data_IF_643681928209
#
_entry.id   IF_643681928209
#
_cell.length_a   1.000
_cell.length_b   1.000
_cell.length_c   1.000
_cell.angle_alpha   90.00
_cell.angle_beta   90.00
_cell.angle_gamma   90.00
#
_symmetry.space_group_name_H-M   'P 1'
#
loop_
_entity.id
_entity.type
_entity.pdbx_description
1 polymer ?
#
# COMPACT_ATOMS: atom_id res chain seq x y z
N UNK A 1 -5.51 2.81 7.24
CA UNK A 1 -6.17 1.58 7.60
C UNK A 1 -7.22 1.73 8.55
N UNK A 2 -8.40 1.06 8.19
CA UNK A 2 -9.16 0.61 9.21
C UNK A 2 -8.81 -0.18 10.17
N UNK A 3 -8.87 -0.28 11.68
CA UNK A 3 -8.41 -0.97 12.61
C UNK A 3 -9.49 -1.56 13.09
N UNK A 4 -10.10 -2.46 13.43
CA UNK A 4 -11.03 -2.84 13.93
C UNK A 4 -10.67 -3.66 15.51
N UNK A 5 -11.35 -3.23 16.63
CA UNK A 5 -11.35 -3.67 17.78
C UNK A 5 -12.25 -5.35 17.76
N UNK A 6 -12.13 -6.05 18.10
CA UNK A 6 -13.20 -7.31 17.98
C UNK A 6 -13.52 -8.01 19.81
N UNK A 7 -14.58 -7.53 20.59
CA UNK A 7 -14.48 -8.44 22.11
C UNK A 7 -15.59 -9.01 21.96
N UNK A 8 -15.21 -10.22 22.91
CA UNK A 8 -15.72 -11.27 23.25
C UNK A 8 -17.64 -10.85 23.67
N UNK A 9 -17.22 -9.95 24.08
CA UNK A 9 -18.75 -9.07 24.61
C UNK A 9 -18.83 -7.60 24.92
N UNK A 10 -19.87 -7.27 25.00
CA UNK A 10 -20.17 -5.57 25.60
C UNK A 10 -18.94 -5.12 26.57
N UNK A 11 -18.10 -3.76 26.19
CA UNK A 11 -17.15 -3.49 27.04
C UNK A 11 -17.30 -2.28 27.71
N UNK A 12 -16.66 -2.05 28.09
CA UNK A 12 -17.12 -0.69 29.42
C UNK A 12 -15.70 0.23 29.82
N UNK A 13 -15.20 1.65 29.75
CA UNK A 13 -14.34 1.94 29.92
C UNK A 13 -12.99 2.20 28.28
N UNK A 14 -13.66 1.71 27.66
CA UNK A 14 -12.50 1.50 26.53
C UNK A 14 -12.57 3.03 25.96
N UNK A 15 -11.16 3.34 25.95
CA UNK A 15 -11.56 4.56 25.39
C UNK A 15 -9.87 4.82 24.74
N UNK A 16 -9.62 5.84 23.09
CA UNK A 16 -8.10 5.66 23.04
C UNK A 16 -7.44 6.35 23.54
N UNK A 17 -7.17 5.99 24.95
CA UNK A 17 -6.03 6.47 26.23
C UNK A 17 -5.59 4.93 26.37
N UNK A 18 -6.59 3.79 26.09
CA UNK A 18 -6.00 2.47 26.86
C UNK A 18 -4.92 2.23 25.15
N UNK A 19 -4.77 2.55 24.46
CA UNK A 19 -4.59 1.97 23.21
C UNK A 19 -2.81 2.81 22.61
N UNK A 20 -2.22 2.08 22.69
CA UNK A 20 -0.51 2.12 22.61
C UNK A 20 -0.42 2.39 21.14
N UNK A 21 -0.10 3.57 20.40
CA UNK A 21 0.62 3.45 18.78
C UNK A 21 1.82 3.69 18.43
N UNK A 22 2.17 3.04 17.46
CA UNK A 22 4.03 3.45 17.49
C UNK A 22 3.84 3.06 15.78
N UNK A 23 4.59 3.96 14.82
CA UNK A 23 4.59 4.11 13.74
C UNK A 23 3.25 5.03 12.69
N UNK A 24 2.23 5.73 13.67
CA UNK A 24 1.64 6.74 12.76
C UNK A 24 1.24 6.95 14.46
N UNK A 25 -0.62 6.96 13.69
CA UNK A 25 -1.57 7.98 14.62
C UNK A 25 -3.00 7.30 14.93
N UNK A 26 -3.77 7.08 15.75
CA UNK A 26 -4.60 6.62 15.48
C UNK A 26 -6.02 7.37 15.57
N UNK A 27 -6.79 7.53 14.58
CA UNK A 27 -8.31 8.46 14.82
C UNK A 27 -9.15 8.21 15.98
N UNK A 28 -10.11 9.17 15.90
CA UNK A 28 -11.49 8.82 17.06
C UNK A 28 -12.27 7.51 16.85
N UNK A 29 -12.26 6.87 17.73
CA UNK A 29 -12.64 4.87 17.89
C UNK A 29 -14.16 5.48 17.84
N UNK A 30 -14.98 4.48 17.40
CA UNK A 30 -16.50 4.55 16.80
C UNK A 30 -16.65 3.04 17.32
N UNK A 31 -18.03 2.99 17.91
CA UNK A 31 -18.82 1.62 18.02
C UNK A 31 -20.50 1.91 18.03
N UNK A 32 -21.20 1.18 17.68
CA UNK A 32 -22.60 1.11 17.69
C UNK A 32 -23.24 0.31 18.75
N UNK A 33 -22.34 -0.88 19.38
CA UNK A 33 -22.58 -2.15 20.12
C UNK A 33 -21.83 -1.90 21.04
N UNK A 34 -20.87 -1.40 21.21
CA UNK A 34 -19.55 -1.57 22.77
C UNK A 34 -18.93 -2.97 22.94
N UNK A 35 -19.12 -3.80 21.24
CA UNK A 35 -18.29 -5.13 21.09
C UNK A 35 -17.35 -5.16 19.99
N UNK A 36 -17.53 -4.24 18.71
CA UNK A 36 -16.93 -3.72 17.77
C UNK A 36 -16.51 -2.59 17.72
N UNK A 37 -15.37 -2.27 18.05
CA UNK A 37 -15.08 -0.68 17.65
C UNK A 37 -14.08 -0.68 16.62
N UNK A 38 -14.11 0.55 15.53
CA UNK A 38 -12.90 0.78 14.41
C UNK A 38 -12.79 2.16 14.92
N UNK A 39 -11.19 2.38 14.36
CA UNK A 39 -10.42 4.00 14.12
C UNK A 39 -9.74 4.00 12.86
N UNK A 40 -9.49 4.78 12.48
CA UNK A 40 -8.39 4.96 11.65
C UNK A 40 -7.00 5.12 11.88
N UNK A 41 -6.27 3.75 11.04
CA UNK A 41 -5.12 4.43 11.59
C UNK A 41 -4.01 5.29 10.39
N UNK A 42 -3.52 6.32 10.86
CA UNK A 42 -2.58 7.08 9.62
C UNK A 42 -1.27 6.97 10.00
N UNK A 43 -0.14 6.78 9.30
CA UNK A 43 1.32 6.25 9.00
C UNK A 43 1.73 7.61 9.17
N UNK A 44 3.06 8.08 10.22
CA UNK A 44 3.73 9.23 10.14
C UNK A 44 4.87 9.30 9.04
N UNK A 45 4.98 8.33 8.41
CA UNK A 45 5.62 8.28 6.76
C UNK A 45 7.41 7.85 7.75
N UNK A 46 7.70 7.72 8.58
CA UNK A 46 9.31 7.57 9.41
C UNK A 46 9.68 6.05 9.32
N UNK A 47 8.79 5.72 8.89
CA UNK A 47 9.80 3.90 7.56
C UNK A 47 9.94 3.36 9.72
N UNK A 48 9.43 3.69 10.71
CA UNK A 48 8.52 2.94 11.81
C UNK A 48 7.63 1.49 11.58
N UNK A 49 8.47 0.75 12.10
CA UNK A 49 7.18 -0.56 11.89
C UNK A 49 6.19 -0.15 12.94
N UNK A 50 4.58 -0.50 12.59
CA UNK A 50 3.61 -0.15 12.96
C UNK A 50 3.34 -1.15 14.13
N UNK A 51 2.85 -0.48 14.91
CA UNK A 51 2.67 -1.59 16.16
C UNK A 51 0.65 -0.47 17.14
N UNK A 52 0.28 -1.20 17.32
CA UNK A 52 -1.21 -1.10 17.76
C UNK A 52 -1.80 -1.62 19.53
N UNK A 53 -1.59 -1.57 20.27
CA UNK A 53 -1.35 -2.01 21.73
C UNK A 53 -2.75 -2.08 22.55
N UNK A 54 -3.31 -3.15 22.86
CA UNK A 54 -4.38 -3.14 24.18
C UNK A 54 -3.58 -3.88 25.23
N UNK A 55 -3.32 -2.75 26.31
CA UNK A 55 -2.91 -3.53 27.39
C UNK A 55 -3.72 -4.14 28.61
N UNK A 56 -3.43 -5.26 29.50
CA UNK A 56 -4.37 -5.92 30.00
C UNK A 56 -5.15 -5.38 31.18
N UNK A 57 -6.26 -4.94 31.16
CA UNK A 57 -6.91 -4.22 32.58
C UNK A 57 -7.19 -3.18 32.27
N UNK A 58 -6.96 -2.64 31.37
CA UNK A 58 -7.52 -0.84 31.15
C UNK A 58 -9.00 -0.83 30.46
N UNK A 59 -9.90 -1.62 30.55
CA UNK A 59 -11.31 -1.60 30.44
C UNK A 59 -11.98 -3.11 31.15
N UNK A 60 -13.00 -3.17 31.09
CA UNK A 60 -13.74 -4.07 31.62
C UNK A 60 -15.55 -4.60 31.23
N UNK A 61 -15.98 -5.56 31.12
CA UNK A 61 -17.30 -5.67 31.13
C UNK A 61 -18.43 -5.37 31.58
N UNK A 62 -19.44 -5.20 31.45
CA UNK A 62 -20.77 -5.08 32.10
C UNK A 62 -21.07 -5.52 33.75
N UNK A 63 -20.00 -6.67 33.71
CA UNK A 63 -20.29 -7.13 35.44
C UNK A 63 -19.27 -6.86 35.72
N UNK A 64 -17.59 -5.98 35.48
CA UNK A 64 -16.89 -5.09 36.28
C UNK A 64 -15.57 -6.35 36.25
N UNK A 65 -15.68 -7.52 35.49
CA UNK A 65 -14.39 -8.57 35.06
C UNK A 65 -13.51 -7.33 34.11
N UNK A 66 -12.64 -7.53 34.54
CA UNK A 66 -11.02 -6.99 33.85
C UNK A 66 -10.99 -7.42 32.67
N UNK A 67 -10.52 -6.99 31.09
CA UNK A 67 -10.45 -7.28 30.09
C UNK A 67 -8.78 -7.95 29.88
N UNK A 68 -8.42 -8.54 28.94
CA UNK A 68 -7.32 -8.94 28.44
C UNK A 68 -6.62 -7.95 27.31
N UNK A 69 -5.58 -7.75 26.91
CA UNK A 69 -5.23 -6.97 25.85
C UNK A 69 -4.77 -7.68 24.60
N UNK A 70 -4.23 -7.24 23.77
CA UNK A 70 -3.80 -7.51 22.32
C UNK A 70 -2.84 -6.60 21.59
N UNK A 71 -2.21 -7.35 20.65
CA UNK A 71 -1.36 -6.55 20.16
C UNK A 71 -1.32 -6.51 18.86
N UNK A 72 -1.42 -6.23 17.40
CA UNK A 72 -1.43 -6.09 16.38
C UNK A 72 0.04 -5.25 15.83
N UNK A 73 0.69 -6.13 15.03
CA UNK A 73 2.30 -5.56 14.50
C UNK A 73 2.66 -6.37 13.28
N UNK A 74 4.16 -6.08 13.01
CA UNK A 74 4.34 -6.63 11.91
C UNK A 74 4.25 -8.33 11.83
N UNK A 75 3.87 -9.15 12.97
CA UNK A 75 3.96 -10.71 13.45
C UNK A 75 2.38 -11.20 12.74
N UNK A 76 1.42 -10.06 12.74
CA UNK A 76 0.13 -9.97 11.94
C UNK A 76 0.27 -9.67 10.79
N UNK A 77 1.47 -9.63 9.89
CA UNK A 77 1.54 -8.75 8.66
C UNK A 77 0.95 -7.24 8.63
N UNK A 78 0.93 -6.43 9.69
CA UNK A 78 1.03 -5.13 10.20
C UNK A 78 1.94 -4.06 9.32
N UNK A 79 2.27 -4.09 8.32
CA UNK A 79 3.34 -3.32 7.88
C UNK A 79 3.27 -1.84 7.21
N UNK A 80 3.99 -0.46 7.08
CA UNK A 80 4.07 0.22 6.28
C UNK A 80 5.16 0.52 5.07
N UNK A 81 4.73 0.50 4.08
CA UNK A 81 5.66 0.51 2.83
C UNK A 81 5.75 1.87 2.49
N UNK A 82 6.82 2.28 2.79
CA UNK A 82 7.63 3.45 2.12
C UNK A 82 8.69 3.66 1.61
N UNK A 83 8.63 2.82 0.46
CA UNK A 83 10.00 2.82 -0.51
C UNK A 83 9.07 2.64 -1.51
N UNK A 84 9.47 3.57 -2.34
CA UNK A 84 9.34 4.42 -3.58
C UNK A 84 9.31 3.50 -4.53
N UNK A 85 8.48 2.77 -5.57
CA UNK A 85 9.10 2.07 -6.96
C UNK A 85 10.04 2.41 -7.97
N UNK A 86 10.80 1.70 -8.09
CA UNK A 86 12.22 1.82 -8.92
C UNK A 86 11.27 1.38 -10.45
N UNK A 87 11.77 2.30 -11.61
CA UNK A 87 11.96 2.08 -13.08
C UNK A 87 12.78 1.82 -13.64
N UNK A 88 13.11 0.50 -14.65
CA UNK A 88 14.13 0.21 -15.67
C UNK A 88 13.21 0.17 -16.54
N UNK A 89 14.33 0.77 -17.94
CA UNK A 89 13.19 0.79 -19.29
C UNK A 89 14.63 -0.17 -20.11
N UNK A 90 13.78 -1.39 -20.84
CA UNK A 90 14.48 -1.91 -22.05
C UNK A 90 14.08 -2.31 -23.21
N UNK A 91 15.05 -2.66 -24.13
CA UNK A 91 14.49 -2.87 -25.48
C UNK A 91 14.88 -4.48 -25.63
N UNK A 92 14.40 -4.83 -26.72
CA UNK A 92 14.64 -6.01 -27.55
C UNK A 92 15.58 -5.84 -28.61
N UNK A 93 15.48 -4.58 -29.11
CA UNK A 93 16.57 -3.96 -30.51
C UNK A 93 17.10 -2.38 -30.15
N UNK A 94 17.90 -2.57 -30.16
CA UNK A 94 19.00 -1.13 -29.62
C UNK A 94 19.27 -0.67 -31.18
N UNK A 95 18.92 -1.23 -32.11
CA UNK A 95 19.69 -0.22 -33.67
C UNK A 95 18.39 -0.88 -34.82
N UNK A 96 17.51 -0.28 -34.53
CA UNK A 96 15.81 0.13 -35.71
C UNK A 96 15.99 0.03 -36.93
N UNK A 97 15.72 -0.67 -37.91
CA UNK A 97 16.38 -0.46 -39.30
C UNK A 97 14.54 0.93 -39.91
N UNK A 98 14.70 1.63 -40.66
CA UNK A 98 13.60 1.73 -40.97
C UNK A 98 12.63 0.59 -41.02
N UNK A 99 11.13 1.09 -40.51
CA UNK A 99 10.03 -0.22 -41.02
C UNK A 99 10.01 -1.01 -39.96
N UNK A 100 11.32 -1.05 -39.29
CA UNK A 100 11.18 -2.05 -37.93
C UNK A 100 10.71 -1.49 -36.95
N UNK A 101 10.17 -2.41 -35.56
CA UNK A 101 9.80 -2.03 -34.39
C UNK A 101 10.18 -2.70 -33.41
N UNK A 102 10.37 -2.39 -32.11
CA UNK A 102 10.86 -2.97 -31.12
C UNK A 102 9.84 -3.14 -29.21
N UNK A 103 9.86 -4.40 -28.87
CA UNK A 103 9.39 -4.15 -27.83
C UNK A 103 9.98 -3.31 -26.81
N UNK A 104 9.16 -2.53 -26.15
CA UNK A 104 10.25 -1.73 -24.89
C UNK A 104 9.31 -2.43 -23.68
N UNK A 105 10.22 -2.81 -23.12
CA UNK A 105 9.84 -2.93 -21.44
C UNK A 105 9.83 -2.26 -20.17
N UNK A 106 8.80 -1.65 -19.53
CA UNK A 106 9.27 -1.36 -18.31
C UNK A 106 8.68 -2.31 -17.26
N UNK A 107 10.08 -2.30 -16.94
CA UNK A 107 10.28 -3.12 -15.28
C UNK A 107 10.52 -2.21 -14.01
N UNK A 108 9.20 -2.52 -13.51
CA UNK A 108 9.65 -2.00 -11.90
C UNK A 108 9.89 -2.68 -10.48
N UNK A 109 10.09 -2.20 -9.87
CA UNK A 109 10.78 -2.78 -8.78
C UNK A 109 9.47 -3.92 -7.77
N UNK A 110 8.18 -3.28 -8.02
CA UNK A 110 7.01 -3.69 -7.44
C UNK A 110 5.98 -3.44 -7.91
N UNK A 111 4.88 -3.61 -7.91
CA UNK A 111 3.67 -3.49 -8.58
C UNK A 111 3.14 -2.08 -8.39
N UNK A 112 2.78 -1.46 -9.28
CA UNK A 112 2.24 -0.22 -9.25
C UNK A 112 0.72 0.24 -10.15
N UNK A 113 0.58 1.36 -9.53
CA UNK A 113 -1.48 1.50 -10.23
C UNK A 113 -0.83 2.94 -10.53
N UNK A 114 -2.01 3.15 -11.68
CA UNK A 114 -1.73 4.63 -12.32
C UNK A 114 -0.69 4.66 -13.66
N UNK A 115 -0.22 3.67 -13.67
CA UNK A 115 0.92 3.83 -14.85
C UNK A 115 0.35 3.85 -16.43
N UNK A 116 0.42 4.79 -16.91
CA UNK A 116 -0.23 4.60 -18.44
C UNK A 116 0.84 5.15 -19.58
N UNK A 117 0.54 5.20 -20.83
CA UNK A 117 1.06 5.86 -21.89
C UNK A 117 1.31 7.07 -21.36
N UNK A 118 0.62 8.08 -21.16
CA UNK A 118 0.75 9.29 -20.87
C UNK A 118 1.68 9.76 -19.50
N UNK A 119 2.23 8.55 -18.92
CA UNK A 119 3.23 9.29 -18.33
C UNK A 119 5.06 9.07 -18.91
N UNK A 120 4.19 8.79 -20.50
CA UNK A 120 5.98 8.10 -21.41
C UNK A 120 6.10 9.14 -22.55
N UNK A 121 7.12 9.80 -22.32
CA UNK A 121 7.24 10.80 -23.20
C UNK A 121 8.48 10.04 -24.56
N UNK A 122 8.07 10.01 -25.35
CA UNK A 122 8.17 9.53 -26.98
C UNK A 122 8.76 10.57 -27.85
N UNK A 123 10.02 10.00 -28.39
CA UNK A 123 10.79 11.15 -29.04
C UNK A 123 11.26 9.92 -30.74
N UNK A 124 11.11 10.40 -31.73
CA UNK A 124 11.65 9.59 -33.01
C UNK A 124 10.49 8.66 -32.96
N UNK A 125 9.20 8.83 -32.99
CA UNK A 125 8.32 7.47 -32.91
C UNK A 125 7.31 7.30 -32.28
N UNK A 126 6.55 6.48 -32.22
CA UNK A 126 5.04 6.44 -31.69
C UNK A 126 5.19 5.07 -30.77
N UNK A 127 4.69 4.78 -29.33
CA UNK A 127 4.35 3.70 -28.45
C UNK A 127 3.03 3.18 -28.49
N UNK A 128 2.96 2.30 -28.78
CA UNK A 128 1.97 1.22 -28.82
C UNK A 128 1.37 1.25 -27.61
N UNK A 129 -0.29 0.62 -27.46
CA UNK A 129 -0.24 -0.06 -25.87
C UNK A 129 0.31 -0.18 -24.90
N UNK A 130 0.05 -0.02 -23.98
CA UNK A 130 1.34 -0.72 -22.25
C UNK A 130 0.22 -2.05 -21.85
N UNK A 131 0.93 -2.96 -22.02
CA UNK A 131 -0.13 -4.30 -21.26
C UNK A 131 0.77 -4.87 -20.02
N UNK A 132 0.29 -5.16 -19.04
CA UNK A 132 0.87 -5.90 -18.04
C UNK A 132 -0.79 -7.09 -17.35
N UNK A 133 0.20 -7.99 -16.84
CA UNK A 133 -0.67 -9.42 -15.82
C UNK A 133 -0.23 -8.90 -14.51
N UNK A 134 0.78 -8.40 -14.20
CA UNK A 134 1.07 -8.69 -12.91
C UNK A 134 1.46 -6.96 -11.79
N UNK A 135 1.40 -6.03 -12.81
CA UNK A 135 1.24 -4.43 -12.72
C UNK A 135 3.33 -3.97 -12.58
N UNK A 136 3.98 -4.97 -12.66
CA UNK A 136 5.39 -5.07 -12.34
C UNK A 136 6.06 -4.96 -13.61
N UNK A 137 5.84 -5.88 -14.62
CA UNK A 137 6.25 -5.26 -15.94
C UNK A 137 5.28 -5.49 -17.16
N UNK A 138 6.19 -4.04 -17.54
CA UNK A 138 4.47 -3.38 -18.46
C UNK A 138 5.56 -4.02 -20.23
N UNK A 139 4.65 -3.73 -20.85
CA UNK A 139 5.22 -4.15 -22.48
C UNK A 139 4.51 -3.20 -23.58
N UNK A 140 5.27 -2.66 -24.48
CA UNK A 140 4.50 -1.86 -25.41
C UNK A 140 6.09 -2.03 -26.66
N UNK A 141 4.92 -1.53 -27.84
CA UNK A 141 5.59 -1.90 -29.32
C UNK A 141 5.83 -0.20 -29.54
N UNK A 142 7.33 0.06 -30.12
CA UNK A 142 7.76 1.00 -30.15
C UNK A 142 8.19 1.04 -31.88
N UNK A 143 7.16 2.28 -32.55
CA UNK A 143 7.89 1.88 -34.15
C UNK A 143 7.99 3.46 -34.50
N UNK A 144 9.45 3.51 -35.24
CA UNK A 144 10.45 4.37 -35.38
C UNK A 144 9.14 5.59 -36.69
N UNK A 145 9.56 6.77 -36.80
CA UNK A 145 8.61 7.99 -37.44
C UNK A 145 9.54 7.78 -39.11
N UNK A 146 10.37 7.11 -39.09
CA UNK A 146 11.17 7.20 -40.28
C UNK A 146 12.14 8.25 -40.61
N UNK A 147 12.39 8.91 -39.58
CA UNK A 147 12.81 10.85 -39.54
C UNK A 147 14.23 10.24 -38.58
N UNK A 148 14.67 8.88 -39.22
CA UNK A 148 16.17 8.78 -38.03
C UNK A 148 17.37 9.40 -38.77
N UNK A 149 18.16 9.99 -37.44
CA UNK A 149 19.71 10.91 -37.85
C UNK A 149 20.54 9.72 -37.95
#
# INVERSE_FOLDING_TARGET
ANITFTFSEAVTGFDVSDIAVVGGTLGALTTTDNITWTAVFTPDGTGTAPSISVADNTYTDLAGNLGTGDVLDGTDGFVVDIVPPTLAITTDDLALAAGESANITFTFSEAVTGFDVSDIAVVGGTLGALTTTDNITWTAVFTPDGTGT
#
